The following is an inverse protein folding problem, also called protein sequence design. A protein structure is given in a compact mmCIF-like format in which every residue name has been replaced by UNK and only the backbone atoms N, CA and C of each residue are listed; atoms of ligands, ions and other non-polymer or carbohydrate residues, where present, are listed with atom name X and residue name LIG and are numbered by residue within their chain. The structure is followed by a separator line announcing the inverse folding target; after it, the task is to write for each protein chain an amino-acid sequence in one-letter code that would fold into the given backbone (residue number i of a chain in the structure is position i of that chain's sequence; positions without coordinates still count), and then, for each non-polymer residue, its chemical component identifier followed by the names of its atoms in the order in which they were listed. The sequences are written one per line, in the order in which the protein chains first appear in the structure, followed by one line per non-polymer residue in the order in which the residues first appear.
data_IF_091014070607
#
_entry.id   IF_091014070607
#
_cell.length_a   1.000
_cell.length_b   1.000
_cell.length_c   1.000
_cell.angle_alpha   90.00
_cell.angle_beta   90.00
_cell.angle_gamma   90.00
#
_symmetry.space_group_name_H-M   'P 1'
#
loop_
_entity.id
_entity.type
_entity.pdbx_description
1 polymer ?
#
# COMPACT_ATOMS: atom_id res chain seq x y z
N UNK A 1 -68.31 116.88 15.73
CA UNK A 1 -66.88 116.73 16.11
C UNK A 1 -67.00 115.61 16.10
N UNK A 2 -67.27 115.44 17.32
CA UNK A 2 -67.38 113.94 17.91
C UNK A 2 -67.48 112.72 16.92
N UNK A 3 -68.66 112.72 16.12
CA UNK A 3 -68.69 111.34 15.47
C UNK A 3 -67.64 111.20 14.48
N UNK A 4 -67.25 112.09 13.85
CA UNK A 4 -65.75 112.15 12.96
C UNK A 4 -64.99 111.69 13.61
N UNK A 5 -64.47 111.89 14.95
CA UNK A 5 -63.19 111.33 15.61
C UNK A 5 -63.82 109.60 15.80
N UNK A 6 -64.76 109.16 16.16
CA UNK A 6 -65.46 108.10 16.06
C UNK A 6 -65.56 107.11 15.04
N UNK A 7 -65.89 107.86 14.00
CA UNK A 7 -65.30 107.28 12.54
C UNK A 7 -64.04 107.17 12.45
N UNK A 8 -62.72 108.27 12.52
CA UNK A 8 -61.59 107.83 12.80
C UNK A 8 -60.97 106.85 13.49
N UNK A 9 -61.53 106.60 14.62
CA UNK A 9 -60.90 105.40 15.18
C UNK A 9 -61.18 104.31 14.84
N UNK A 10 -62.84 104.12 14.56
CA UNK A 10 -62.76 102.63 13.95
C UNK A 10 -62.26 102.18 12.78
N UNK A 11 -62.41 103.34 11.95
CA UNK A 11 -61.20 103.38 10.74
C UNK A 11 -59.74 102.99 11.21
N UNK A 12 -58.96 103.66 11.56
CA UNK A 12 -57.61 103.39 12.41
C UNK A 12 -57.83 101.88 13.27
N UNK A 13 -59.28 101.27 14.12
CA UNK A 13 -59.20 99.91 14.38
C UNK A 13 -59.00 98.96 13.24
N UNK A 14 -59.94 99.41 12.13
CA UNK A 14 -59.61 98.53 11.05
C UNK A 14 -58.72 98.07 10.50
N UNK A 15 -57.56 99.34 9.68
CA UNK A 15 -56.93 99.17 9.36
C UNK A 15 -55.61 98.61 10.48
N UNK A 16 -55.40 98.73 11.41
CA UNK A 16 -55.09 97.84 12.11
C UNK A 16 -55.33 95.95 12.30
N UNK A 17 -56.42 95.64 12.34
CA UNK A 17 -56.96 94.49 12.39
C UNK A 17 -56.31 94.11 10.68
N UNK A 18 -56.48 94.78 9.66
CA UNK A 18 -56.07 94.15 8.59
C UNK A 18 -55.04 93.97 8.32
N UNK A 19 -54.20 94.50 9.20
CA UNK A 19 -52.45 94.70 9.12
C UNK A 19 -52.03 93.77 9.74
N UNK A 20 -52.98 93.12 10.67
CA UNK A 20 -52.55 91.69 11.39
C UNK A 20 -53.23 90.50 10.77
N UNK A 21 -53.81 91.09 10.37
CA UNK A 21 -54.61 89.67 9.17
C UNK A 21 -53.57 89.26 8.24
N UNK A 22 -53.07 90.37 7.93
CA UNK A 22 -51.82 90.41 6.38
C UNK A 22 -50.62 89.71 7.10
N UNK A 23 -50.04 90.14 8.42
CA UNK A 23 -49.15 89.23 8.88
C UNK A 23 -49.38 87.95 9.60
N UNK A 24 -50.48 87.91 9.66
CA UNK A 24 -50.57 86.48 10.33
C UNK A 24 -50.55 85.36 9.03
N UNK A 25 -51.46 86.01 7.78
CA UNK A 25 -51.25 85.19 6.56
C UNK A 25 -50.24 84.87 6.24
N UNK A 26 -48.92 86.18 6.06
CA UNK A 26 -47.70 86.06 5.79
C UNK A 26 -46.57 85.21 6.41
N UNK A 27 -47.49 85.01 8.03
CA UNK A 27 -46.63 84.16 8.49
C UNK A 27 -47.38 82.78 8.54
N UNK A 28 -48.32 82.69 8.28
CA UNK A 28 -48.78 80.89 7.84
C UNK A 28 -48.24 80.20 6.82
N UNK A 29 -48.43 81.21 5.82
CA UNK A 29 -47.76 81.46 4.23
C UNK A 29 -46.04 80.92 4.52
N UNK A 30 -45.59 81.50 5.41
CA UNK A 30 -44.31 81.26 6.11
C UNK A 30 -43.97 79.46 6.53
N UNK A 31 -44.74 79.54 7.34
CA UNK A 31 -44.81 78.54 8.43
C UNK A 31 -45.09 77.31 7.39
N UNK A 32 -46.49 77.36 6.18
CA UNK A 32 -46.50 76.34 5.40
C UNK A 32 -45.39 75.75 4.01
N UNK A 33 -44.34 76.88 3.84
CA UNK A 33 -42.86 76.19 3.27
C UNK A 33 -42.26 75.87 4.19
N UNK A 34 -41.98 76.20 4.93
CA UNK A 34 -41.34 76.14 5.77
C UNK A 34 -41.31 74.38 6.45
N UNK A 35 -42.52 73.76 6.28
CA UNK A 35 -43.25 72.15 6.30
C UNK A 35 -43.24 72.05 5.24
N UNK A 36 -43.29 72.05 4.04
CA UNK A 36 -43.24 71.67 2.72
C UNK A 36 -41.65 71.65 2.57
N UNK A 37 -40.91 72.55 2.88
CA UNK A 37 -39.22 71.77 2.76
C UNK A 37 -38.91 71.00 3.47
N UNK A 38 -39.29 70.90 5.04
CA UNK A 38 -39.08 69.94 5.94
C UNK A 38 -39.45 68.87 4.93
N UNK A 39 -40.57 68.47 4.68
CA UNK A 39 -41.02 67.31 4.41
C UNK A 39 -40.42 67.06 2.77
N UNK A 40 -39.78 67.71 2.02
CA UNK A 40 -39.42 67.53 0.79
C UNK A 40 -37.75 66.60 1.25
N UNK A 41 -37.23 67.67 2.16
CA UNK A 41 -35.54 66.85 2.55
C UNK A 41 -35.92 65.83 3.46
N UNK A 42 -37.03 65.40 4.17
CA UNK A 42 -37.25 64.45 4.50
C UNK A 42 -37.50 63.12 3.59
N UNK A 43 -38.11 63.68 2.53
CA UNK A 43 -38.38 62.72 1.64
C UNK A 43 -37.02 62.46 0.60
N UNK A 44 -36.73 63.24 0.48
CA UNK A 44 -35.31 63.77 -0.24
C UNK A 44 -34.00 62.35 0.46
N UNK A 45 -34.12 62.33 2.13
CA UNK A 45 -33.60 61.39 2.51
C UNK A 45 -33.76 60.03 2.73
N UNK A 46 -34.92 60.10 2.72
CA UNK A 46 -35.39 58.52 2.86
C UNK A 46 -34.85 57.91 1.18
N UNK A 47 -35.44 58.58 0.63
CA UNK A 47 -35.06 58.42 -0.90
C UNK A 47 -33.70 57.33 -1.21
N UNK A 48 -32.80 58.68 -0.50
CA UNK A 48 -31.27 58.34 -0.68
C UNK A 48 -31.01 57.19 0.29
N UNK A 49 -31.86 57.30 1.34
CA UNK A 49 -30.94 55.36 2.27
C UNK A 49 -31.95 54.52 1.42
N UNK A 50 -32.74 54.61 0.77
CA UNK A 50 -33.43 53.49 0.14
C UNK A 50 -32.94 53.29 -1.27
N UNK A 51 -32.29 53.78 -1.83
CA UNK A 51 -31.01 53.58 -3.07
C UNK A 51 -30.02 52.86 -2.17
N UNK A 52 -29.31 53.43 -1.59
CA UNK A 52 -28.25 52.43 -0.64
C UNK A 52 -28.83 51.47 -0.41
N UNK A 53 -30.00 51.33 0.25
CA UNK A 53 -30.21 49.38 0.85
C UNK A 53 -30.62 48.88 -0.34
N UNK A 54 -30.94 49.30 -1.44
CA UNK A 54 -31.31 48.44 -2.91
C UNK A 54 -29.96 48.14 -3.32
N UNK A 55 -29.22 49.34 -3.23
CA UNK A 55 -27.93 48.80 -4.19
C UNK A 55 -27.03 47.51 -3.33
N UNK A 56 -26.91 47.72 -1.75
CA UNK A 56 -26.73 46.71 -1.19
C UNK A 56 -27.79 45.41 -0.95
N UNK A 57 -28.77 45.37 -1.23
CA UNK A 57 -29.06 44.50 -1.24
C UNK A 57 -29.02 43.08 -2.34
N UNK A 58 -29.01 44.09 -3.74
CA UNK A 58 -27.99 43.79 -4.82
C UNK A 58 -26.74 43.17 -4.74
N UNK A 59 -25.68 43.80 -4.35
CA UNK A 59 -24.54 43.40 -3.68
C UNK A 59 -24.51 42.15 -2.73
N UNK A 60 -25.58 41.72 -2.15
CA UNK A 60 -25.61 40.86 -0.94
C UNK A 60 -25.73 39.81 -1.40
N UNK A 61 -27.18 40.18 -2.51
CA UNK A 61 -28.05 39.15 -3.71
C UNK A 61 -26.66 38.51 -4.58
N UNK A 62 -25.91 39.20 -5.04
CA UNK A 62 -25.01 38.93 -5.97
C UNK A 62 -23.35 37.70 -5.83
N UNK A 63 -23.25 38.45 -3.84
CA UNK A 63 -22.53 37.71 -3.34
C UNK A 63 -22.94 36.13 -3.13
N UNK A 64 -23.95 36.05 -2.26
CA UNK A 64 -25.03 34.90 -2.19
C UNK A 64 -25.19 33.67 -3.46
N UNK A 65 -25.25 34.69 -4.77
CA UNK A 65 -25.08 33.66 -5.71
C UNK A 65 -23.98 33.43 -5.93
N UNK A 66 -22.43 33.76 -5.68
CA UNK A 66 -21.17 33.38 -5.97
C UNK A 66 -20.80 32.25 -5.33
N UNK A 67 -21.86 32.05 -3.75
CA UNK A 67 -21.68 31.52 -2.66
C UNK A 67 -22.12 30.28 -2.88
N UNK A 68 -23.10 30.14 -3.56
CA UNK A 68 -24.10 29.06 -4.32
C UNK A 68 -23.58 28.37 -5.29
N UNK A 69 -22.51 29.03 -5.81
CA UNK A 69 -21.98 28.26 -7.14
C UNK A 69 -21.13 27.67 -6.42
N UNK A 70 -19.87 28.21 -5.49
CA UNK A 70 -18.73 27.94 -5.08
C UNK A 70 -19.26 26.68 -4.08
N UNK A 71 -20.27 26.54 -3.51
CA UNK A 71 -20.93 25.05 -2.61
C UNK A 71 -21.09 24.30 -3.72
N UNK A 72 -21.77 24.43 -5.20
CA UNK A 72 -22.07 23.60 -5.93
C UNK A 72 -20.73 22.71 -6.75
N UNK A 73 -19.57 23.54 -6.40
CA UNK A 73 -18.58 23.49 -7.26
C UNK A 73 -17.15 22.53 -5.93
N UNK A 74 -17.65 22.80 -4.38
CA UNK A 74 -17.37 21.94 -3.62
C UNK A 74 -17.83 21.05 -3.37
N UNK A 75 -19.09 20.91 -3.98
CA UNK A 75 -19.85 19.21 -3.61
C UNK A 75 -19.05 18.51 -5.02
N UNK A 76 -19.00 18.82 -5.95
CA UNK A 76 -18.71 18.25 -6.46
C UNK A 76 -17.29 17.73 -6.92
N UNK A 77 -16.12 18.42 -6.29
CA UNK A 77 -15.14 17.89 -5.66
C UNK A 77 -14.73 17.42 -4.20
N UNK A 78 -15.98 17.44 -3.62
CA UNK A 78 -15.75 16.56 -2.95
C UNK A 78 -16.46 15.04 -3.35
N UNK A 79 -17.86 14.56 -4.61
CA UNK A 79 -17.78 13.54 -4.82
C UNK A 79 -16.63 12.88 -5.70
N UNK A 80 -15.66 13.86 -6.23
CA UNK A 80 -14.70 13.28 -7.08
C UNK A 80 -13.32 12.94 -6.10
N UNK A 81 -12.96 13.41 -4.42
CA UNK A 81 -12.32 13.03 -3.67
C UNK A 81 -12.72 12.14 -3.16
N UNK A 82 -14.12 11.17 -3.23
CA UNK A 82 -14.61 9.91 -2.32
C UNK A 82 -13.93 8.94 -3.49
N UNK A 83 -14.45 9.79 -5.13
CA UNK A 83 -14.53 8.54 -6.60
C UNK A 83 -13.02 8.52 -6.21
N UNK A 84 -11.94 9.30 -6.27
CA UNK A 84 -10.37 8.99 -6.01
C UNK A 84 -9.90 7.89 -5.11
N UNK A 85 -10.83 8.44 -3.71
CA UNK A 85 -9.94 7.35 -2.65
C UNK A 85 -10.61 6.24 -2.59
N UNK A 86 -11.41 6.01 -3.10
CA UNK A 86 -12.09 4.48 -3.66
C UNK A 86 -11.47 3.79 -4.47
N UNK A 87 -10.38 4.62 -5.83
CA UNK A 87 -9.86 4.10 -6.45
C UNK A 87 -8.34 4.13 -5.99
N UNK A 88 -7.94 4.82 -5.06
CA UNK A 88 -6.72 4.19 -4.53
C UNK A 88 -6.77 3.29 -3.79
N UNK A 89 -8.08 3.01 -2.66
CA UNK A 89 -8.25 1.52 -2.04
C UNK A 89 -8.29 0.66 -2.82
N UNK A 90 -8.87 0.31 -4.26
CA UNK A 90 -8.63 -0.49 -5.37
C UNK A 90 -7.27 -0.82 -5.38
N UNK A 91 -6.78 0.14 -5.66
CA UNK A 91 -5.37 0.23 -6.41
C UNK A 91 -4.08 -0.59 -5.21
N UNK A 92 -4.53 -0.29 -4.25
CA UNK A 92 -3.66 -0.27 -2.63
C UNK A 92 -4.10 -2.32 -2.49
N UNK A 93 -4.79 -2.44 -2.59
CA UNK A 93 -5.70 -3.75 -2.11
C UNK A 93 -5.03 -4.57 -3.69
N UNK A 94 -4.91 -4.34 -4.84
CA UNK A 94 -4.10 -5.08 -6.09
C UNK A 94 -2.75 -4.95 -5.53
N UNK A 95 -2.13 -4.08 -5.35
CA UNK A 95 -0.86 -3.94 -4.97
C UNK A 95 -0.22 -5.02 -3.97
N UNK A 96 -0.97 -4.97 -2.92
CA UNK A 96 -1.22 -5.68 -1.34
C UNK A 96 -0.93 -7.20 -1.87
N UNK A 97 -2.15 -7.11 -3.08
CA UNK A 97 -2.18 -9.14 -3.24
C UNK A 97 -0.77 -9.46 -4.22
N UNK A 98 -0.68 -8.24 -5.33
CA UNK A 98 0.43 -8.68 -6.24
C UNK A 98 2.07 -8.72 -5.49
N UNK A 99 1.63 -8.13 -4.12
CA UNK A 99 3.08 -8.43 -3.11
C UNK A 99 3.08 -9.60 -2.96
N UNK A 100 1.86 -9.79 -2.55
CA UNK A 100 1.60 -11.59 -1.93
C UNK A 100 2.42 -12.24 -2.84
N UNK A 101 1.61 -12.28 -4.20
CA UNK A 101 1.48 -13.37 -5.70
C UNK A 101 3.48 -13.40 -5.52
N UNK A 102 4.10 -12.20 -5.54
CA UNK A 102 5.22 -12.11 -5.26
C UNK A 102 6.02 -13.04 -4.66
N UNK A 103 5.96 -12.68 -3.19
CA UNK A 103 6.61 -13.29 -2.07
C UNK A 103 6.19 -14.60 -2.50
N UNK A 104 5.19 -15.36 -2.49
CA UNK A 104 5.00 -16.81 -2.38
C UNK A 104 5.49 -17.17 -3.93
N UNK A 105 5.46 -16.53 -5.09
CA UNK A 105 6.49 -16.69 -6.17
C UNK A 105 8.09 -17.15 -5.91
N UNK A 106 8.41 -15.79 -5.02
CA UNK A 106 9.79 -16.51 -4.45
C UNK A 106 10.02 -17.16 -3.44
N UNK A 107 8.70 -17.56 -2.55
CA UNK A 107 9.06 -18.70 -1.83
C UNK A 107 9.26 -20.37 -2.59
N UNK A 108 8.12 -20.44 -3.24
CA UNK A 108 8.27 -21.53 -4.60
C UNK A 108 9.53 -21.72 -4.84
N UNK A 109 10.19 -20.60 -5.38
CA UNK A 109 11.62 -20.60 -6.34
C UNK A 109 12.56 -21.10 -5.47
N UNK A 110 12.80 -20.80 -4.07
CA UNK A 110 13.40 -21.10 -2.86
C UNK A 110 13.51 -22.17 -2.51
N UNK A 111 12.04 -22.61 -2.29
CA UNK A 111 11.99 -24.29 -1.98
C UNK A 111 12.54 -24.91 -3.17
N UNK A 112 11.86 -24.62 -4.59
CA UNK A 112 12.64 -25.33 -5.88
C UNK A 112 14.18 -25.50 -6.48
N UNK A 113 14.66 -24.19 -5.60
CA UNK A 113 16.19 -24.20 -5.71
C UNK A 113 16.71 -25.51 -4.56
N UNK A 114 16.36 -25.00 -3.25
CA UNK A 114 16.94 -25.96 -2.50
C UNK A 114 16.84 -27.62 -2.60
N UNK A 115 15.61 -27.81 -3.11
CA UNK A 115 15.56 -29.26 -3.36
C UNK A 115 16.65 -29.87 -4.89
N UNK A 116 16.61 -28.85 -5.66
CA UNK A 116 17.70 -29.64 -6.87
C UNK A 116 19.12 -28.82 -6.55
N UNK A 117 19.26 -28.26 -5.18
CA UNK A 117 20.59 -27.91 -5.29
C UNK A 117 21.63 -28.81 -4.11
N UNK A 118 22.12 -30.02 -4.92
CA UNK A 118 22.85 -31.02 -4.86
C UNK A 118 24.11 -30.46 -4.52
N UNK A 119 25.09 -30.38 -3.02
CA UNK A 119 26.38 -29.44 -3.05
C UNK A 119 27.52 -30.34 -4.02
N UNK A 120 28.29 -29.32 -4.57
CA UNK A 120 29.30 -29.96 -5.50
C UNK A 120 30.17 -30.71 -5.09
N UNK A 121 30.81 -29.76 -3.85
CA UNK A 121 32.01 -30.78 -3.17
C UNK A 121 31.55 -32.22 -2.67
N UNK A 122 30.26 -32.67 -2.17
CA UNK A 122 29.95 -33.83 -2.15
C UNK A 122 30.01 -34.69 -3.80
N UNK A 123 29.45 -34.15 -4.58
CA UNK A 123 29.38 -34.71 -5.83
C UNK A 123 30.78 -35.03 -6.52
N UNK A 124 31.48 -34.10 -5.71
CA UNK A 124 32.99 -34.14 -6.51
C UNK A 124 34.01 -35.31 -5.56
N UNK A 125 33.22 -35.15 -4.10
CA UNK A 125 34.60 -35.96 -3.36
C UNK A 125 33.70 -37.19 -3.75
N UNK A 126 32.08 -37.64 -3.77
CA UNK A 126 32.27 -39.56 -3.89
C UNK A 126 32.84 -39.57 -5.26
N UNK A 127 32.81 -38.45 -6.37
CA UNK A 127 32.87 -39.25 -7.63
C UNK A 127 34.56 -39.49 -8.13
N UNK A 128 35.64 -38.49 -7.08
CA UNK A 128 36.91 -38.84 -6.60
C UNK A 128 36.78 -40.57 -5.90
N UNK A 129 36.24 -40.48 -5.10
CA UNK A 129 36.86 -41.91 -4.13
C UNK A 129 35.85 -42.83 -5.16
N UNK A 130 35.14 -42.92 -6.03
CA UNK A 130 34.89 -43.87 -7.34
C UNK A 130 36.01 -44.00 -8.20
N UNK A 131 36.58 -42.77 -8.49
CA UNK A 131 37.87 -43.38 -9.25
C UNK A 131 38.76 -43.42 -8.71
N UNK A 132 39.24 -43.30 -7.89
CA UNK A 132 40.80 -44.08 -7.02
C UNK A 132 39.96 -45.75 -6.32
N UNK A 133 39.04 -46.00 -5.94
CA UNK A 133 38.45 -47.31 -5.77
C UNK A 133 38.75 -48.38 -7.16
N UNK A 134 39.76 -49.32 -6.37
CA UNK A 134 39.88 -50.74 -7.23
C UNK A 134 38.96 -51.05 -8.23
N UNK A 135 39.56 -51.84 -9.35
CA UNK A 135 38.25 -52.46 -10.79
C UNK A 135 38.00 -53.60 -10.05
N UNK A 136 36.80 -53.66 -9.55
CA UNK A 136 36.26 -55.09 -8.98
C UNK A 136 35.86 -55.27 -7.51
N UNK A 137 36.20 -53.65 -6.58
CA UNK A 137 36.04 -53.49 -5.22
C UNK A 137 34.10 -53.70 -4.73
N UNK A 138 33.04 -54.34 -3.60
CA UNK A 138 32.05 -53.62 -3.55
C UNK A 138 32.12 -51.96 -2.78
N UNK A 139 33.40 -51.65 -2.30
CA UNK A 139 33.01 -50.80 -2.04
C UNK A 139 32.95 -49.47 -3.23
N UNK A 140 33.04 -49.68 -4.73
CA UNK A 140 33.06 -49.00 -5.66
C UNK A 140 31.34 -49.08 -5.98
N UNK A 141 30.36 -50.43 -5.82
CA UNK A 141 29.51 -50.28 -6.24
C UNK A 141 28.68 -49.63 -4.99
N UNK A 142 28.71 -49.76 -4.09
CA UNK A 142 28.25 -49.01 -2.89
C UNK A 142 28.16 -47.05 -2.85
N UNK A 143 29.10 -46.74 -3.90
CA UNK A 143 29.46 -45.58 -3.61
C UNK A 143 28.60 -45.13 -5.20
N UNK A 144 28.88 -45.94 -6.05
CA UNK A 144 27.95 -45.96 -7.24
C UNK A 144 26.49 -45.70 -6.69
N UNK A 145 25.96 -46.63 -5.90
CA UNK A 145 24.65 -46.67 -5.38
C UNK A 145 24.09 -45.31 -4.67
N UNK A 146 25.14 -44.94 -3.88
CA UNK A 146 24.94 -43.64 -2.96
C UNK A 146 24.77 -42.26 -4.03
N UNK A 147 25.77 -42.24 -4.87
CA UNK A 147 26.01 -41.34 -6.11
C UNK A 147 24.56 -41.68 -6.99
N UNK A 148 23.78 -42.68 -7.49
CA UNK A 148 22.49 -42.61 -8.25
C UNK A 148 21.53 -42.63 -7.31
N UNK A 149 21.90 -42.68 -5.81
CA UNK A 149 20.17 -41.71 -5.15
C UNK A 149 20.24 -40.37 -5.20
N UNK A 150 21.70 -39.91 -4.73
CA UNK A 150 21.46 -38.73 -4.81
C UNK A 150 21.26 -37.56 -5.65
N UNK A 151 21.95 -38.26 -6.86
CA UNK A 151 21.61 -37.39 -7.72
C UNK A 151 20.41 -38.01 -8.45
N UNK A 152 19.30 -38.81 -7.58
CA UNK A 152 17.81 -38.78 -8.31
C UNK A 152 18.37 -40.02 -9.81
N UNK A 153 19.18 -40.70 -9.79
CA UNK A 153 19.17 -41.18 -11.27
C UNK A 153 18.16 -42.14 -11.69
N UNK A 154 18.06 -42.20 -13.00
CA UNK A 154 16.37 -42.87 -14.08
C UNK A 154 17.12 -44.21 -13.82
N UNK A 155 15.92 -44.92 -14.02
CA UNK A 155 16.52 -46.56 -14.10
C UNK A 155 17.43 -46.34 -15.11
N UNK A 156 17.32 -46.07 -16.27
CA UNK A 156 17.75 -46.45 -17.55
C UNK A 156 19.33 -45.63 -17.24
N UNK A 157 19.46 -44.75 -16.71
CA UNK A 157 20.94 -44.08 -16.32
C UNK A 157 21.68 -44.85 -15.21
N UNK A 158 20.82 -45.67 -14.09
CA UNK A 158 21.18 -47.00 -13.35
C UNK A 158 21.60 -48.32 -13.88
N UNK A 159 21.08 -48.23 -15.62
CA UNK A 159 21.35 -49.37 -16.19
C UNK A 159 22.95 -49.30 -16.94
N UNK A 160 23.09 -47.92 -17.41
CA UNK A 160 24.30 -47.52 -18.16
C UNK A 160 25.65 -47.45 -17.46
N UNK A 161 25.60 -47.07 -16.03
CA UNK A 161 26.47 -46.85 -15.11
C UNK A 161 27.03 -47.97 -14.82
N UNK A 162 25.96 -49.12 -15.01
CA UNK A 162 26.61 -50.92 -14.65
C UNK A 162 25.88 -50.69 -12.88
N UNK A 163 25.06 -50.38 -12.34
CA UNK A 163 24.75 -50.57 -11.25
C UNK A 163 23.62 -51.83 -11.06
N UNK A 164 22.31 -51.30 -12.34
CA UNK A 164 21.95 -52.41 -12.73
C UNK A 164 22.32 -53.32 -13.88
N UNK A 165 22.79 -54.46 -13.47
CA UNK A 165 23.18 -55.55 -14.64
C UNK A 165 21.65 -56.04 -15.37
N UNK A 166 21.30 -55.54 -16.35
CA UNK A 166 20.51 -56.12 -17.47
C UNK A 166 20.41 -57.64 -17.14
N UNK A 167 19.88 -58.39 -17.10
CA UNK A 167 19.70 -59.80 -16.74
C UNK A 167 18.83 -60.13 -17.97
N UNK A 168 19.44 -59.66 -19.58
CA UNK A 168 18.90 -60.23 -20.64
C UNK A 168 19.50 -61.75 -20.64
N UNK A 169 18.47 -62.57 -20.21
CA UNK A 169 18.66 -64.02 -20.81
C UNK A 169 16.94 -64.64 -19.86
N UNK A 170 16.42 -65.31 -21.16
CA UNK A 170 14.73 -66.28 -20.89
C UNK A 170 14.61 -66.91 -20.35
N UNK A 171 13.38 -67.07 -19.57
CA UNK A 171 13.05 -67.94 -18.73
C UNK A 171 13.41 -69.53 -19.46
N UNK A 172 14.39 -70.34 -18.35
CA UNK A 172 14.39 -71.74 -18.30
C UNK A 172 14.43 -72.34 -17.80
N UNK A 173 13.68 -73.66 -17.42
CA UNK A 173 13.20 -74.49 -16.11
C UNK A 173 14.07 -75.88 -15.82
N UNK A 174 14.35 -76.27 -14.91
CA UNK A 174 15.28 -77.25 -13.76
C UNK A 174 15.82 -77.31 -12.80
N UNK A 175 15.13 -77.22 -11.46
CA UNK A 175 14.32 -78.71 -10.69
C UNK A 175 16.38 -79.35 -9.85
N UNK A 176 15.76 -78.92 -8.74
CA UNK A 176 16.37 -80.18 -7.71
C UNK A 176 18.32 -80.34 -7.83
N UNK A 177 18.87 -80.17 -6.53
CA UNK A 177 18.20 -80.40 -4.98
C UNK A 177 19.92 -80.74 -4.50
N UNK A 178 19.72 -79.90 -3.08
CA UNK A 178 20.28 -80.66 -1.78
C UNK A 178 21.43 -81.75 -1.95
N UNK A 179 22.63 -81.33 -1.51
CA UNK A 179 23.52 -82.20 -0.42
C UNK A 179 24.82 -81.22 -0.34
N UNK A 180 25.03 -81.39 1.03
CA UNK A 180 26.31 -80.80 1.77
C UNK A 180 27.80 -81.22 1.10
N UNK A 181 28.48 -80.93 2.66
CA UNK A 181 29.93 -81.62 2.63
C UNK A 181 31.17 -80.79 1.66
N UNK A 182 32.00 -79.98 1.85
CA UNK A 182 33.34 -80.43 2.81
C UNK A 182 33.64 -79.10 2.94
N UNK A 183 33.92 -77.89 4.41
CA UNK A 183 34.98 -77.29 4.45
C UNK A 183 36.72 -77.89 4.47
N UNK A 184 37.61 -77.23 4.17
CA UNK A 184 39.04 -77.18 4.68
C UNK A 184 38.98 -75.75 5.13
N UNK A 185 39.46 -75.73 6.71
CA UNK A 185 40.01 -75.27 7.73
C UNK A 185 41.01 -73.74 6.93
N UNK A 186 40.77 -72.96 7.31
CA UNK A 186 42.21 -72.18 7.56
C UNK A 186 41.82 -70.64 8.51
N UNK A 187 42.32 -71.07 9.46
CA UNK A 187 43.17 -69.33 10.54
C UNK A 187 42.47 -68.43 10.71
N UNK A 188 41.84 -68.45 11.61
CA UNK A 188 41.75 -67.08 13.06
C UNK A 188 42.50 -66.19 12.63
N UNK A 189 42.32 -64.59 12.00
CA UNK A 189 43.53 -63.79 12.25
C UNK A 189 42.11 -62.66 13.43
N UNK A 190 42.01 -62.29 14.21
CA UNK A 190 41.67 -61.36 14.86
C UNK A 190 42.52 -60.10 14.07
N UNK A 191 42.21 -59.21 13.73
CA UNK A 191 42.77 -57.97 14.18
C UNK A 191 41.48 -56.98 13.44
N UNK A 192 41.00 -55.83 14.69
CA UNK A 192 40.70 -54.46 14.33
C UNK A 192 38.95 -54.29 14.34
N UNK A 193 38.22 -53.99 14.58
CA UNK A 193 37.24 -53.14 14.73
C UNK A 193 36.99 -52.29 13.11
N UNK A 194 36.24 -53.00 12.12
CA UNK A 194 36.35 -52.15 11.36
C UNK A 194 35.13 -51.22 11.80
N UNK A 195 35.85 -49.63 12.19
CA UNK A 195 35.41 -48.72 12.38
C UNK A 195 33.85 -48.52 10.91
N UNK A 196 32.59 -48.75 11.02
CA UNK A 196 32.10 -49.01 9.85
C UNK A 196 32.35 -47.57 8.93
N UNK A 197 32.26 -48.27 7.35
CA UNK A 197 32.75 -46.41 6.80
C UNK A 197 31.30 -45.33 6.73
N UNK A 198 29.96 -46.33 7.08
CA UNK A 198 29.19 -45.18 7.33
C UNK A 198 29.32 -44.26 8.76
N UNK A 199 30.20 -45.02 9.93
CA UNK A 199 30.73 -43.42 11.25
C UNK A 199 32.14 -43.07 10.71
N UNK A 200 32.70 -43.32 9.44
CA UNK A 200 33.71 -42.65 8.74
C UNK A 200 33.29 -41.49 8.27
N UNK A 201 31.64 -41.72 7.19
CA UNK A 201 30.95 -40.80 6.56
C UNK A 201 30.11 -39.78 7.16
N UNK A 202 29.47 -40.55 8.53
CA UNK A 202 28.81 -39.79 9.39
C UNK A 202 29.73 -38.51 10.21
N UNK A 203 30.90 -38.99 10.50
CA UNK A 203 31.91 -38.24 10.90
C UNK A 203 32.40 -37.13 10.46
N UNK A 204 32.29 -37.49 9.10
CA UNK A 204 33.12 -35.97 8.06
C UNK A 204 31.67 -35.27 7.95
N UNK A 205 30.58 -35.59 7.55
CA UNK A 205 28.99 -34.88 7.28
C UNK A 205 29.21 -34.11 8.68
N UNK A 206 29.48 -34.83 9.70
CA UNK A 206 29.16 -34.08 11.36
C UNK A 206 30.23 -32.62 11.56
N UNK A 207 31.14 -33.24 10.91
CA UNK A 207 32.47 -32.23 10.49
C UNK A 207 32.53 -30.97 10.00
N UNK A 208 31.77 -31.63 9.01
CA UNK A 208 31.43 -30.32 7.60
C UNK A 208 30.26 -29.40 8.22
N UNK A 209 29.14 -30.15 8.80
CA UNK A 209 28.00 -29.45 8.70
C UNK A 209 28.00 -28.41 10.12
N UNK A 210 29.12 -28.46 10.76
CA UNK A 210 29.58 -27.65 12.06
C UNK A 210 30.09 -26.40 11.28
N UNK A 211 31.16 -26.14 10.16
CA UNK A 211 32.17 -25.71 9.79
C UNK A 211 31.06 -24.94 9.28
N UNK A 212 30.16 -25.15 8.48
CA UNK A 212 28.97 -24.30 7.70
C UNK A 212 28.41 -23.29 8.99
N UNK A 213 28.14 -23.84 9.94
CA UNK A 213 27.20 -23.02 11.02
C UNK A 213 28.26 -21.44 11.86
N UNK A 214 29.56 -22.24 11.97
CA UNK A 214 30.52 -21.17 11.89
C UNK A 214 30.70 -20.27 10.91
N UNK A 215 30.81 -20.26 9.54
CA UNK A 215 30.67 -18.91 9.04
C UNK A 215 29.69 -18.34 8.71
N UNK A 216 28.53 -18.43 9.20
CA UNK A 216 27.53 -17.58 9.11
C UNK A 216 27.34 -16.86 10.38
N UNK A 217 28.46 -16.51 11.54
CA UNK A 217 27.99 -15.83 12.95
C UNK A 217 29.61 -14.75 12.30
N UNK A 218 30.24 -14.53 11.08
CA UNK A 218 30.67 -13.31 11.41
C UNK A 218 30.50 -12.64 9.93
N UNK A 219 29.14 -11.83 10.51
CA UNK A 219 29.11 -11.11 9.34
C UNK A 219 29.24 -9.14 10.35
N UNK A 220 29.53 -8.19 10.33
CA UNK A 220 29.88 -6.90 11.04
C UNK A 220 28.96 -6.46 10.89
N UNK A 221 28.24 -6.13 12.01
CA UNK A 221 26.97 -4.92 11.91
C UNK A 221 28.08 -3.61 11.72
N UNK A 222 27.42 -3.01 10.10
CA UNK A 222 27.31 -1.57 9.37
C UNK A 222 26.13 -0.74 10.59
N UNK A 223 26.26 -0.45 11.52
CA UNK A 223 25.57 0.95 12.12
C UNK A 223 25.51 2.31 11.19
N UNK A 224 24.81 2.50 10.35
CA UNK A 224 25.08 3.50 10.18
C UNK A 224 24.34 4.91 11.20
N UNK A 225 25.04 5.62 11.75
CA UNK A 225 23.86 6.69 12.57
C UNK A 225 23.65 7.82 11.44
N UNK A 226 22.91 8.66 10.87
CA UNK A 226 22.31 9.85 9.95
C UNK A 226 21.06 10.13 10.63
#
# INVERSE_FOLDING_TARGET
MEENEENESERASLANLQTVLEEFQATKDAEIRAAVEHIERQLESAKISLAEYQSRAQVAEASLEQYQHDVAKAQRYEQEIKEKGLLIGKLRHEAIILNEHLVEAMRRLKEESSENNVDRQLVTSLLVGFLIAPRGDRKRYDILTILASVLQLSTEQKEQIGLIRSTGLPRSSSSSSVTSWQNPRHSIHEDEPKESFTDAWISFLLKESNTHARSRQESPEITQDI
#
